data_IF_780153383681
#
_entry.id   IF_780153383681
#
_cell.length_a   1.000
_cell.length_b   1.000
_cell.length_c   1.000
_cell.angle_alpha   90.00
_cell.angle_beta   90.00
_cell.angle_gamma   90.00
#
_symmetry.space_group_name_H-M   'P 1'
#
loop_
_entity.id
_entity.type
_entity.pdbx_description
1 polymer ?
#
# COMPACT_ATOMS: atom_id res chain seq x y z
N UNK A 1 -9.05 12.71 -13.34
CA UNK A 1 -9.85 11.62 -12.26
C UNK A 1 -10.87 10.89 -13.46
N UNK A 2 -10.69 10.26 -14.72
CA UNK A 2 -12.17 9.63 -15.45
C UNK A 2 -11.39 8.30 -15.28
N UNK A 3 -9.96 7.96 -15.66
CA UNK A 3 -9.72 6.23 -15.52
C UNK A 3 -10.47 5.41 -14.54
N UNK A 4 -10.63 5.54 -13.06
CA UNK A 4 -11.52 4.88 -11.92
C UNK A 4 -13.21 4.38 -13.11
N UNK A 5 -13.68 5.49 -13.34
CA UNK A 5 -15.00 5.00 -14.34
C UNK A 5 -14.68 4.45 -15.57
N UNK A 6 -13.78 5.18 -16.33
CA UNK A 6 -13.32 3.78 -17.53
C UNK A 6 -12.84 2.27 -17.24
N UNK A 7 -12.12 2.35 -15.89
CA UNK A 7 -11.95 1.18 -15.93
C UNK A 7 -13.09 0.02 -15.37
N UNK A 8 -13.99 0.49 -14.83
CA UNK A 8 -15.60 0.16 -14.11
C UNK A 8 -15.63 -0.36 -15.34
N UNK A 9 -16.31 0.44 -16.10
CA UNK A 9 -17.33 0.55 -17.63
C UNK A 9 -16.24 -0.80 -18.27
N UNK A 10 -15.28 -0.59 -18.21
CA UNK A 10 -14.19 -1.87 -19.06
C UNK A 10 -14.69 -3.07 -18.21
N UNK A 11 -14.55 -2.90 -17.20
CA UNK A 11 -15.32 -4.12 -16.26
C UNK A 11 -16.48 -4.88 -16.69
N UNK A 12 -17.32 -3.95 -16.83
CA UNK A 12 -18.22 -4.15 -16.16
C UNK A 12 -19.02 -4.75 -17.86
N UNK A 13 -18.57 -4.06 -18.97
CA UNK A 13 -18.56 -4.79 -20.47
C UNK A 13 -17.71 -5.65 -20.99
N UNK A 14 -17.11 -6.10 -20.32
CA UNK A 14 -15.80 -7.41 -20.58
C UNK A 14 -16.88 -7.93 -20.91
N UNK A 15 -17.83 -9.16 -20.68
CA UNK A 15 -19.08 -9.88 -21.32
C UNK A 15 -19.15 -9.74 -22.77
N UNK A 16 -19.18 -8.35 -23.19
CA UNK A 16 -19.29 -7.52 -24.42
C UNK A 16 -18.52 -7.64 -25.20
N UNK A 17 -16.90 -7.91 -25.27
CA UNK A 17 -15.82 -7.79 -25.75
C UNK A 17 -15.68 -8.71 -26.64
N UNK A 18 -16.33 -9.95 -26.76
CA UNK A 18 -16.37 -10.80 -27.80
C UNK A 18 -17.45 -10.59 -29.11
N UNK A 19 -18.10 -9.50 -28.84
CA UNK A 19 -19.66 -9.47 -29.56
C UNK A 19 -19.35 -7.82 -30.14
N UNK A 20 -18.68 -6.80 -29.73
CA UNK A 20 -18.05 -5.50 -29.90
C UNK A 20 -16.93 -5.63 -30.58
N UNK A 21 -16.33 -5.88 -31.71
CA UNK A 21 -14.75 -5.69 -32.13
C UNK A 21 -14.56 -4.42 -32.10
N UNK A 22 -13.79 -4.39 -31.45
CA UNK A 22 -13.46 -2.74 -31.33
C UNK A 22 -13.54 -2.12 -29.65
N UNK A 23 -14.56 -2.38 -29.54
CA UNK A 23 -14.63 -1.72 -27.83
C UNK A 23 -13.95 -2.00 -26.91
N UNK A 24 -13.34 -3.25 -26.86
CA UNK A 24 -12.30 -3.65 -26.05
C UNK A 24 -10.72 -2.60 -26.13
N UNK A 25 -10.29 -2.35 -27.62
CA UNK A 25 -9.38 -1.50 -27.70
C UNK A 25 -9.42 -0.34 -27.26
N UNK A 26 -11.05 0.26 -27.53
CA UNK A 26 -11.05 1.89 -27.18
C UNK A 26 -11.34 2.09 -26.09
N UNK A 27 -11.86 0.94 -24.99
CA UNK A 27 -11.81 1.40 -23.50
C UNK A 27 -10.61 1.64 -23.07
N UNK A 28 -9.23 0.59 -23.75
CA UNK A 28 -8.28 0.31 -23.03
C UNK A 28 -7.37 1.53 -23.43
N UNK A 29 -7.81 2.05 -24.50
CA UNK A 29 -7.42 3.71 -24.86
C UNK A 29 -7.71 4.54 -23.76
N UNK A 30 -9.08 4.51 -23.68
CA UNK A 30 -9.61 5.79 -22.54
C UNK A 30 -8.88 5.66 -21.53
N UNK A 31 -8.69 4.64 -20.83
CA UNK A 31 -8.09 4.23 -19.51
C UNK A 31 -6.56 5.16 -19.72
N UNK A 32 -5.63 4.43 -20.69
CA UNK A 32 -3.93 5.29 -20.81
C UNK A 32 -4.28 6.47 -21.06
N UNK A 33 -5.51 7.26 -22.24
CA UNK A 33 -5.15 8.67 -21.83
C UNK A 33 -5.40 9.16 -20.95
N UNK A 34 -6.77 8.82 -19.87
CA UNK A 34 -7.57 9.34 -18.88
C UNK A 34 -5.86 9.20 -17.79
N UNK A 35 -5.16 8.45 -17.73
CA UNK A 35 -3.63 8.80 -16.75
C UNK A 35 -2.61 9.03 -17.60
N UNK A 36 -2.45 9.26 -18.50
CA UNK A 36 -1.40 10.21 -19.00
C UNK A 36 -1.85 12.22 -19.18
N UNK A 37 -3.51 12.03 -18.79
CA UNK A 37 -4.01 13.69 -19.05
C UNK A 37 -3.65 13.64 -16.90
N UNK A 38 -4.00 12.91 -16.24
CA UNK A 38 -3.93 12.71 -14.86
C UNK A 38 -2.21 13.21 -14.04
N UNK A 39 -1.58 12.83 -15.23
CA UNK A 39 0.07 12.94 -14.99
C UNK A 39 0.31 14.05 -15.85
N UNK A 40 0.34 14.31 -17.17
CA UNK A 40 0.67 15.70 -17.69
C UNK A 40 -0.43 16.65 -17.50
N UNK A 41 -1.59 16.58 -17.22
CA UNK A 41 -2.12 17.62 -17.18
C UNK A 41 -3.18 17.95 -16.03
N UNK A 42 -2.53 17.25 -14.77
CA UNK A 42 -3.32 17.29 -13.46
C UNK A 42 -3.90 18.76 -13.31
N UNK A 43 -5.16 18.15 -12.44
CA UNK A 43 -6.17 19.46 -12.08
C UNK A 43 -5.20 20.52 -11.07
N UNK A 44 -5.22 21.39 -11.83
CA UNK A 44 -5.02 23.17 -10.78
C UNK A 44 -5.52 23.20 -9.34
N UNK A 45 -4.55 22.53 -8.14
CA UNK A 45 -5.13 22.13 -6.80
C UNK A 45 -3.32 21.71 -6.15
N UNK A 46 -3.54 21.61 -4.65
CA UNK A 46 -2.67 21.65 -3.89
C UNK A 46 -1.50 19.86 -4.71
N UNK A 47 0.06 20.69 -3.92
CA UNK A 47 0.66 19.59 -4.49
C UNK A 47 0.76 17.98 -3.88
N UNK A 48 -0.55 17.86 -2.84
CA UNK A 48 -0.43 16.24 -2.36
C UNK A 48 -1.58 16.25 -3.32
N UNK A 49 -2.84 16.83 -3.88
CA UNK A 49 -4.07 16.64 -4.31
C UNK A 49 -3.37 16.19 -5.63
N UNK A 50 -2.40 16.53 -6.70
CA UNK A 50 -2.06 16.36 -7.75
C UNK A 50 -1.16 15.58 -7.88
N UNK A 51 -0.29 15.37 -6.66
CA UNK A 51 0.48 14.11 -6.61
C UNK A 51 -0.78 12.49 -6.38
N UNK A 52 -1.09 12.86 -5.30
CA UNK A 52 -2.45 11.62 -5.11
C UNK A 52 -3.18 11.38 -6.47
N UNK A 53 -3.54 12.28 -7.45
CA UNK A 53 -4.32 11.96 -8.45
C UNK A 53 -3.22 11.11 -9.53
N UNK A 54 -2.08 11.38 -9.84
CA UNK A 54 -1.34 10.76 -10.55
C UNK A 54 -1.05 9.56 -10.13
N UNK A 55 -0.50 9.21 -9.31
CA UNK A 55 -0.21 8.26 -8.14
C UNK A 55 -1.35 6.85 -8.13
N UNK A 56 -2.08 7.20 -7.66
CA UNK A 56 -3.62 6.44 -7.81
C UNK A 56 -4.22 6.65 -9.54
N UNK A 57 -3.80 7.57 -10.85
CA UNK A 57 -4.34 6.85 -11.92
C UNK A 57 -2.99 5.66 -12.17
N UNK A 58 -1.53 6.58 -11.91
CA UNK A 58 -1.06 5.21 -12.34
C UNK A 58 -1.53 3.66 -11.72
N UNK A 59 -1.44 3.34 -10.87
CA UNK A 59 -1.54 2.45 -9.91
C UNK A 59 -3.00 1.67 -10.18
N UNK A 60 -4.44 2.46 -10.43
CA UNK A 60 -5.05 1.92 -11.79
C UNK A 60 -5.24 1.37 -12.95
N UNK A 61 -3.92 2.24 -13.53
CA UNK A 61 -3.52 1.39 -14.93
C UNK A 61 -2.74 -0.25 -14.26
N UNK A 62 -2.15 -0.51 -13.38
CA UNK A 62 -1.56 -1.18 -12.72
C UNK A 62 -2.63 -2.65 -12.58
N UNK A 63 -3.93 -1.89 -11.64
CA UNK A 63 -5.08 -2.79 -11.57
C UNK A 63 -5.39 -2.87 -12.85
N UNK A 64 -6.11 -2.63 -13.61
CA UNK A 64 -6.78 -2.31 -15.57
C UNK A 64 -5.71 -3.52 -15.83
N UNK A 65 -4.34 -3.30 -16.13
CA UNK A 65 -3.84 -4.95 -16.77
C UNK A 65 -3.81 -5.92 -15.73
N UNK A 66 -3.60 -6.19 -14.17
CA UNK A 66 -3.80 -6.89 -13.40
C UNK A 66 -5.37 -7.80 -14.12
N UNK A 67 -6.58 -7.09 -14.09
CA UNK A 67 -7.83 -7.39 -13.73
C UNK A 67 -8.58 -7.77 -15.33
N UNK A 68 -7.83 -6.87 -16.47
CA UNK A 68 -8.49 -7.43 -17.92
C UNK A 68 -7.35 -8.06 -18.43
N UNK A 69 -5.92 -7.78 -18.31
CA UNK A 69 -5.41 -8.88 -19.14
C UNK A 69 -4.46 -9.84 -18.43
N UNK A 70 -4.56 -10.12 -17.21
CA UNK A 70 -3.27 -10.72 -16.44
C UNK A 70 -4.67 -12.18 -15.34
N UNK A 71 -5.74 -11.46 -15.57
CA UNK A 71 -6.15 -12.09 -14.72
C UNK A 71 -7.98 -12.21 -15.78
N UNK A 72 -8.22 -13.86 -15.72
CA UNK A 72 -9.52 -14.37 -15.98
C UNK A 72 -10.74 -13.67 -15.40
N UNK A 73 -11.49 -12.66 -15.83
CA UNK A 73 -12.94 -12.49 -14.64
C UNK A 73 -13.49 -13.53 -14.37
N UNK A 74 -14.38 -14.24 -15.24
CA UNK A 74 -14.62 -15.67 -15.30
C UNK A 74 -14.83 -16.11 -13.86
N UNK A 75 -13.67 -16.67 -13.87
CA UNK A 75 -12.96 -17.46 -12.90
C UNK A 75 -12.61 -16.46 -11.19
N UNK A 76 -12.61 -15.41 -11.20
CA UNK A 76 -13.13 -14.89 -9.82
C UNK A 76 -14.38 -14.84 -9.70
N UNK A 77 -14.13 -15.15 -7.90
CA UNK A 77 -15.26 -15.17 -6.99
C UNK A 77 -15.11 -14.10 -5.99
N UNK A 78 -16.40 -13.74 -5.64
CA UNK A 78 -16.68 -13.19 -4.48
C UNK A 78 -17.35 -13.44 -3.11
N UNK A 79 -16.64 -13.71 -2.35
CA UNK A 79 -17.11 -14.19 -1.12
C UNK A 79 -18.13 -13.27 -0.60
N UNK A 80 -19.58 -14.00 -0.56
CA UNK A 80 -20.81 -12.65 -0.45
C UNK A 80 -21.50 -13.48 1.17
N UNK A 81 -21.94 -12.66 1.34
CA UNK A 81 -22.79 -13.06 3.15
C UNK A 81 -24.23 -13.28 2.47
N UNK A 82 -24.95 -14.61 2.62
CA UNK A 82 -26.04 -15.15 2.49
C UNK A 82 -27.12 -15.51 3.51
N UNK A 83 -26.61 -14.77 4.67
CA UNK A 83 -27.52 -15.51 5.73
C UNK A 83 -27.32 -13.71 7.04
N UNK A 84 -28.35 -13.25 7.35
CA UNK A 84 -28.36 -12.42 8.27
C UNK A 84 -28.95 -12.62 9.49
N UNK A 85 -29.39 -13.83 9.67
CA UNK A 85 -30.44 -13.99 11.03
C UNK A 85 -30.03 -15.11 11.32
N UNK A 86 -28.54 -15.87 11.71
CA UNK A 86 -28.18 -16.43 12.44
C UNK A 86 -27.27 -15.71 13.27
N UNK A 87 -26.68 -15.66 14.74
CA UNK A 87 -25.88 -15.09 15.36
C UNK A 87 -24.15 -15.12 15.01
N UNK A 88 -24.18 -15.94 13.96
CA UNK A 88 -22.98 -15.90 13.18
C UNK A 88 -22.90 -15.91 11.19
N UNK A 89 -22.54 -14.59 10.85
CA UNK A 89 -22.86 -14.02 9.20
C UNK A 89 -21.90 -15.47 8.58
N UNK A 90 -23.44 -16.11 7.67
CA UNK A 90 -22.78 -17.29 6.96
C UNK A 90 -22.06 -16.38 5.12
N UNK A 91 -21.12 -17.02 4.77
CA UNK A 91 -20.67 -16.47 3.56
C UNK A 91 -20.38 -17.62 2.26
N UNK A 92 -20.71 -17.68 1.22
CA UNK A 92 -20.40 -18.08 -0.09
C UNK A 92 -19.58 -17.37 -1.42
N UNK A 93 -19.02 -18.25 -1.74
CA UNK A 93 -18.15 -18.02 -2.65
C UNK A 93 -19.57 -18.12 -4.39
N UNK A 94 -19.48 -16.72 -4.53
CA UNK A 94 -20.00 -16.65 -5.83
C UNK A 94 -19.73 -16.26 -6.98
N UNK A 95 -19.83 -16.63 -8.56
CA UNK A 95 -19.04 -15.92 -9.36
C UNK A 95 -19.30 -14.15 -9.74
N UNK A 96 -18.60 -13.90 -10.31
CA UNK A 96 -19.31 -11.76 -11.14
C UNK A 96 -20.45 -12.56 -11.79
N UNK A 97 -21.32 -11.77 -11.27
CA UNK A 97 -22.47 -12.10 -12.17
C UNK A 97 -22.43 -12.01 -14.19
N UNK A 98 -22.98 -12.47 -14.99
CA UNK A 98 -22.40 -12.79 -16.34
C UNK A 98 -23.03 -11.75 -16.79
N UNK A 99 -24.68 -12.14 -16.22
CA UNK A 99 -25.67 -10.14 -16.73
C UNK A 99 -25.29 -8.94 -16.34
N UNK A 100 -25.49 -8.23 -17.26
CA UNK A 100 -25.40 -6.65 -17.02
C UNK A 100 -26.59 -6.37 -16.11
N UNK A 101 -26.04 -5.53 -15.46
CA UNK A 101 -26.88 -5.19 -14.46
C UNK A 101 -26.56 -4.76 -13.04
N UNK A 102 -27.28 -4.39 -11.77
CA UNK A 102 -26.89 -3.65 -10.93
C UNK A 102 -25.95 -4.42 -9.78
N UNK A 103 -26.26 -6.04 -10.15
CA UNK A 103 -25.55 -6.86 -8.96
C UNK A 103 -23.81 -6.82 -9.40
N UNK A 104 -23.68 -7.16 -10.78
CA UNK A 104 -22.53 -6.80 -11.78
C UNK A 104 -21.65 -5.62 -11.36
N UNK A 105 -22.32 -4.52 -11.84
CA UNK A 105 -21.69 -3.21 -11.37
C UNK A 105 -21.50 -2.79 -10.07
N UNK A 106 -21.69 -3.48 -8.97
CA UNK A 106 -21.91 -3.13 -7.48
C UNK A 106 -20.45 -4.05 -7.10
N UNK A 107 -20.36 -5.52 -7.70
CA UNK A 107 -19.12 -6.30 -8.17
C UNK A 107 -17.88 -5.94 -8.67
N UNK A 108 -18.20 -4.85 -9.77
CA UNK A 108 -16.69 -4.65 -10.43
C UNK A 108 -16.61 -3.28 -9.93
N UNK A 109 -17.32 -2.29 -8.80
CA UNK A 109 -16.87 -1.16 -8.19
C UNK A 109 -16.10 -1.71 -7.50
N UNK A 110 -16.55 -2.64 -6.62
CA UNK A 110 -15.91 -3.69 -5.06
C UNK A 110 -14.23 -4.06 -5.76
N UNK A 111 -14.25 -4.86 -6.66
CA UNK A 111 -13.11 -5.44 -7.43
C UNK A 111 -12.06 -4.10 -7.85
N UNK A 112 -12.36 -2.76 -8.14
CA UNK A 112 -11.82 -1.81 -8.76
C UNK A 112 -11.37 -1.28 -7.46
N UNK A 113 -12.05 -1.05 -6.98
CA UNK A 113 -11.87 0.20 -5.30
C UNK A 113 -11.31 -1.07 -4.17
N UNK A 114 -10.82 -1.93 -4.28
CA UNK A 114 -10.67 -3.11 -3.39
C UNK A 114 -9.14 -3.56 -3.90
N UNK A 115 -8.01 -2.96 -4.54
CA UNK A 115 -7.26 -3.70 -4.69
C UNK A 115 -6.14 -4.67 -4.26
N UNK A 116 -6.75 -4.96 -3.11
CA UNK A 116 -6.08 -5.94 -2.21
C UNK A 116 -7.14 -7.43 -2.47
N UNK A 117 -8.00 -7.29 -3.02
CA UNK A 117 -9.22 -8.38 -3.56
C UNK A 117 -9.32 -9.14 -2.15
N UNK A 118 -9.92 -8.14 -1.30
CA UNK A 118 -10.61 -9.21 -0.02
C UNK A 118 -11.72 -9.85 0.17
N UNK A 119 -11.55 -10.95 -0.09
CA UNK A 119 -12.98 -11.86 -0.04
C UNK A 119 -12.88 -12.01 -1.74
N UNK A 120 -11.98 -11.58 -2.36
CA UNK A 120 -12.08 -12.72 -3.46
C UNK A 120 -11.16 -13.54 -3.74
N UNK A 121 -11.43 -14.50 -4.60
CA UNK A 121 -10.95 -15.94 -4.61
C UNK A 121 -9.71 -15.79 -5.08
N UNK A 122 -8.90 -14.98 -5.95
CA UNK A 122 -7.68 -14.36 -6.02
C UNK A 122 -7.09 -13.31 -4.95
N UNK A 123 -7.84 -13.33 -4.06
CA UNK A 123 -7.13 -12.67 -3.05
C UNK A 123 -5.79 -13.65 -1.93
N UNK A 124 -5.49 -12.76 -0.92
CA UNK A 124 -4.56 -13.37 -0.05
C UNK A 124 -5.64 -14.80 0.97
N UNK A 125 -5.50 -15.96 1.07
CA UNK A 125 -6.03 -16.87 1.82
C UNK A 125 -5.54 -16.03 3.60
N UNK A 126 -4.21 -15.61 3.27
CA UNK A 126 -3.85 -15.21 4.68
C UNK A 126 -5.14 -14.39 5.35
N UNK A 127 -5.57 -13.33 4.19
CA UNK A 127 -6.37 -12.64 4.72
C UNK A 127 -8.39 -12.78 4.83
N UNK A 128 -8.38 -14.00 3.99
CA UNK A 128 -9.37 -14.73 3.97
C UNK A 128 -10.16 -14.79 5.63
N UNK A 129 -11.60 -15.00 5.93
CA UNK A 129 -11.90 -15.57 7.06
C UNK A 129 -12.04 -16.95 7.18
N UNK A 130 -11.75 -17.71 7.79
CA UNK A 130 -12.06 -19.07 8.34
C UNK A 130 -13.17 -19.17 7.63
N UNK A 131 -13.10 -19.97 6.47
CA UNK A 131 -14.74 -20.99 6.32
C UNK A 131 -14.28 -22.12 6.94
N UNK A 132 -15.28 -22.64 7.89
CA UNK A 132 -16.00 -24.43 8.43
C UNK A 132 -16.52 -24.53 7.30
N UNK A 133 -16.13 -25.71 6.63
CA UNK A 133 -17.51 -26.44 5.74
C UNK A 133 -18.34 -26.86 7.19
N UNK A 134 -19.78 -26.24 6.41
CA UNK A 134 -20.63 -26.93 7.03
C UNK A 134 -21.19 -28.09 6.20
N UNK A 135 -21.18 -29.55 7.00
CA UNK A 135 -21.76 -30.78 6.39
C UNK A 135 -23.01 -30.39 5.92
N UNK A 136 -23.67 -31.03 5.19
CA UNK A 136 -24.81 -30.57 4.84
C UNK A 136 -25.89 -31.16 5.81
N UNK A 137 -26.93 -30.53 6.05
CA UNK A 137 -27.95 -31.38 7.14
C UNK A 137 -28.44 -32.86 6.22
N UNK A 138 -28.27 -33.87 6.93
CA UNK A 138 -28.74 -35.15 6.65
C UNK A 138 -30.18 -35.15 6.85
N UNK A 139 -31.18 -34.58 5.57
CA UNK A 139 -32.27 -34.96 5.74
C UNK A 139 -32.99 -33.82 4.73
N UNK A 140 -33.01 -33.06 4.15
CA UNK A 140 -33.64 -32.10 3.32
C UNK A 140 -33.81 -32.42 1.61
N UNK A 141 -34.19 -32.85 1.45
CA UNK A 141 -34.73 -33.29 0.01
C UNK A 141 -35.20 -31.48 -0.53
N UNK A 142 -34.48 -31.53 -1.75
CA UNK A 142 -34.17 -31.21 -2.86
C UNK A 142 -34.24 -29.44 -3.25
N UNK A 143 -33.98 -28.55 -1.93
CA UNK A 143 -34.18 -27.22 -2.12
C UNK A 143 -33.56 -26.46 -2.19
N UNK A 144 -32.27 -26.98 -1.85
CA UNK A 144 -31.15 -25.74 -1.16
C UNK A 144 -30.02 -26.68 -2.12
N UNK A 145 -29.86 -25.42 -2.95
CA UNK A 145 -28.49 -25.26 -4.10
C UNK A 145 -27.10 -26.01 -3.55
N UNK A 146 -27.11 -26.73 -4.17
CA UNK A 146 -25.39 -27.43 -4.24
C UNK A 146 -24.18 -26.27 -3.31
N UNK A 147 -24.57 -25.81 -1.52
CA UNK A 147 -23.56 -24.73 -1.81
C UNK A 147 -22.57 -25.47 -0.80
N UNK A 148 -21.61 -26.28 -1.75
CA UNK A 148 -20.09 -26.44 -1.87
C UNK A 148 -19.34 -25.94 -0.52
N UNK A 149 -19.57 -24.60 -0.36
CA UNK A 149 -18.39 -23.35 0.09
C UNK A 149 -19.46 -22.60 1.26
N UNK A 150 -20.70 -23.13 1.82
CA UNK A 150 -20.67 -22.04 3.30
C UNK A 150 -19.75 -21.91 4.09
N UNK A 151 -19.21 -20.73 4.99
CA UNK A 151 -18.22 -20.58 6.03
C UNK A 151 -18.82 -19.88 7.09
N UNK A 152 -19.11 -20.55 7.94
CA UNK A 152 -19.40 -19.53 9.14
C UNK A 152 -17.96 -18.83 10.05
N UNK A 153 -18.27 -17.58 9.62
CA UNK A 153 -17.47 -16.59 10.06
C UNK A 153 -17.34 -16.28 11.82
N UNK A 154 -16.70 -16.21 12.46
CA UNK A 154 -17.13 -15.81 14.28
C UNK A 154 -17.29 -14.05 13.91
N UNK A 155 -17.82 -13.73 14.65
CA UNK A 155 -18.39 -12.07 14.32
C UNK A 155 -17.14 -11.65 15.02
N UNK A 156 -16.03 -10.97 14.42
CA UNK A 156 -14.82 -9.88 15.26
C UNK A 156 -15.52 -9.41 16.09
N UNK A 157 -15.12 -8.86 17.20
CA UNK A 157 -15.63 -7.76 18.30
C UNK A 157 -15.52 -6.13 17.45
N UNK A 158 -16.61 -5.88 17.22
CA UNK A 158 -16.72 -4.69 16.23
C UNK A 158 -16.15 -3.66 16.86
N UNK A 159 -16.41 -3.83 18.19
CA UNK A 159 -16.47 -2.41 19.03
C UNK A 159 -14.93 -2.34 19.25
N UNK A 160 -14.07 -3.42 19.89
CA UNK A 160 -12.59 -3.56 19.70
C UNK A 160 -11.93 -2.69 18.34
N UNK A 161 -12.36 -3.58 17.05
CA UNK A 161 -12.37 -3.28 15.86
C UNK A 161 -12.06 -1.35 15.25
N UNK A 162 -13.69 -1.42 15.91
CA UNK A 162 -13.90 0.24 15.60
C UNK A 162 -12.65 1.22 16.36
N UNK A 163 -12.64 1.08 17.88
CA UNK A 163 -12.04 1.82 18.66
C UNK A 163 -10.13 1.56 18.33
N UNK A 164 -10.03 0.84 17.71
CA UNK A 164 -8.47 0.12 16.98
C UNK A 164 -8.41 1.28 15.96
N UNK A 165 -9.19 1.24 15.34
CA UNK A 165 -9.04 2.05 14.00
C UNK A 165 -9.26 3.58 14.16
N UNK A 166 -10.19 3.71 15.05
CA UNK A 166 -10.53 5.24 15.98
C UNK A 166 -8.85 5.91 16.39
N UNK A 167 -8.19 5.06 17.07
CA UNK A 167 -7.01 4.97 17.80
C UNK A 167 -5.95 5.75 16.94
N UNK A 168 -6.31 4.35 15.29
CA UNK A 168 -4.99 4.95 14.27
C UNK A 168 -5.49 6.12 13.50
N UNK A 169 -6.15 6.70 13.55
CA UNK A 169 -6.97 8.19 12.77
C UNK A 169 -6.50 8.80 13.66
N UNK A 170 -6.58 8.83 15.12
CA UNK A 170 -6.27 9.84 15.46
C UNK A 170 -4.57 10.28 15.60
N UNK A 171 -4.24 8.80 16.01
CA UNK A 171 -2.04 9.17 15.76
C UNK A 171 -1.81 9.69 14.03
N UNK A 172 -2.85 8.94 13.04
CA UNK A 172 -2.05 9.57 12.18
C UNK A 172 -2.24 11.14 11.92
N UNK A 173 -3.43 11.82 12.05
CA UNK A 173 -3.48 13.28 12.49
C UNK A 173 -2.65 13.74 13.07
N UNK A 174 -2.18 13.12 14.86
CA UNK A 174 -1.14 14.45 15.19
C UNK A 174 -0.08 14.26 14.85
N UNK A 175 0.52 12.82 14.31
CA UNK A 175 1.97 12.72 13.49
C UNK A 175 1.77 13.79 12.29
N UNK A 176 0.69 14.14 11.75
CA UNK A 176 0.75 14.89 10.15
C UNK A 176 0.42 16.49 10.53
N UNK A 177 0.14 16.64 12.15
CA UNK A 177 -0.14 18.06 12.07
C UNK A 177 1.46 18.05 12.68
N UNK A 178 2.19 17.37 13.40
CA UNK A 178 3.57 17.58 14.30
C UNK A 178 4.19 17.93 13.22
N UNK A 179 4.16 17.08 11.92
CA UNK A 179 5.38 16.82 10.50
C UNK A 179 5.06 18.46 10.28
N UNK A 180 3.83 18.86 10.00
CA UNK A 180 3.48 20.25 9.02
C UNK A 180 3.94 21.03 10.10
N UNK A 181 3.82 21.15 11.19
CA UNK A 181 3.90 22.00 12.10
C UNK A 181 5.63 22.26 12.46
N UNK A 182 6.18 21.13 12.90
CA UNK A 182 7.71 20.85 12.75
C UNK A 182 8.82 21.44 11.64
N UNK A 183 8.52 20.64 10.54
CA UNK A 183 9.16 20.56 9.74
C UNK A 183 8.72 21.45 8.21
N UNK A 184 7.17 21.60 7.97
CA UNK A 184 6.16 22.46 7.01
C UNK A 184 6.66 23.67 7.42
N UNK A 185 6.30 24.36 8.62
CA UNK A 185 5.98 25.75 9.27
C UNK A 185 7.73 26.29 10.19
N UNK A 186 8.24 25.33 10.53
CA UNK A 186 9.14 25.72 11.73
C UNK A 186 10.57 24.95 11.78
N UNK A 187 10.82 24.78 10.18
CA UNK A 187 12.18 23.87 9.96
C UNK A 187 13.90 24.51 10.84
N UNK A 188 13.65 25.77 10.41
CA UNK A 188 14.80 26.47 11.21
C UNK A 188 14.44 26.08 12.59
N UNK A 189 14.08 26.48 13.36
CA UNK A 189 13.91 26.23 14.75
C UNK A 189 13.86 25.34 15.10
N UNK A 190 13.88 23.92 14.51
CA UNK A 190 13.81 22.58 14.62
C UNK A 190 15.68 22.51 14.65
N UNK A 191 16.16 23.12 13.75
CA UNK A 191 17.47 23.05 13.29
C UNK A 191 18.08 23.55 14.48
N UNK A 192 17.61 24.71 15.01
CA UNK A 192 18.65 25.25 16.10
C UNK A 192 18.26 24.72 17.34
N UNK A 193 17.15 24.09 17.51
CA UNK A 193 17.02 22.69 18.74
C UNK A 193 17.75 21.90 18.70
N UNK A 194 18.03 21.30 17.87
CA UNK A 194 19.32 20.16 17.21
C UNK A 194 20.61 20.71 17.85
N UNK A 195 20.84 21.80 17.32
CA UNK A 195 22.31 22.31 17.41
C UNK A 195 22.06 22.44 19.30
N UNK A 196 21.39 23.50 19.73
CA UNK A 196 21.53 23.56 21.40
C UNK A 196 21.54 22.51 22.12
N UNK A 197 20.79 21.46 21.46
CA UNK A 197 20.88 20.05 22.17
C UNK A 197 22.22 19.48 22.11
N UNK A 198 23.11 19.51 20.90
CA UNK A 198 23.94 18.59 20.96
C UNK A 198 24.75 19.68 21.74
N UNK A 199 24.80 20.82 22.12
CA UNK A 199 26.08 21.59 22.14
C UNK A 199 25.88 22.01 23.85
N UNK A 200 24.75 21.53 24.13
CA UNK A 200 24.76 21.92 25.51
C UNK A 200 24.34 20.74 26.14
N UNK A 201 24.04 19.81 25.73
CA UNK A 201 23.12 18.43 26.79
C UNK A 201 24.20 17.28 26.55
N UNK A 202 24.80 17.46 25.10
CA UNK A 202 25.83 16.41 24.63
C UNK A 202 27.20 16.58 24.34
N UNK A 203 27.54 18.17 24.79
CA UNK A 203 28.96 18.64 24.82
C UNK A 203 29.59 18.50 23.37
N UNK A 204 29.21 17.87 22.40
CA UNK A 204 29.28 17.90 21.09
C UNK A 204 29.46 19.71 20.63
N UNK A 205 30.24 20.10 20.23
CA UNK A 205 30.01 21.50 19.19
C UNK A 205 29.25 21.63 18.13
N UNK A 206 28.33 21.58 17.80
CA UNK A 206 27.53 21.38 17.06
C UNK A 206 27.40 22.63 15.74
N UNK A 207 28.15 23.51 14.37
CA UNK A 207 27.95 24.04 13.76
C UNK A 207 26.21 24.11 13.43
N UNK A 208 25.80 25.22 12.92
CA UNK A 208 24.21 25.12 11.95
C UNK A 208 24.33 24.31 10.85
N UNK A 209 25.46 23.69 10.02
CA UNK A 209 25.50 23.00 9.05
C UNK A 209 25.70 21.89 9.51
N UNK A 210 26.18 21.68 10.99
CA UNK A 210 26.14 20.01 10.98
C UNK A 210 24.83 19.90 11.72
N UNK A 211 23.71 20.58 12.49
CA UNK A 211 22.78 20.11 13.28
C UNK A 211 21.33 20.27 11.99
N UNK A 212 21.72 20.73 10.73
CA UNK A 212 21.40 20.79 9.26
C UNK A 212 21.34 19.64 8.41
N UNK A 213 22.50 19.23 8.59
CA UNK A 213 23.06 17.44 8.07
C UNK A 213 22.60 16.61 8.93
N UNK A 214 22.97 16.64 10.03
CA UNK A 214 21.68 15.75 10.91
C UNK A 214 20.62 15.67 10.72
N UNK A 215 20.32 17.05 10.64
CA UNK A 215 18.43 17.16 10.07
C UNK A 215 17.83 16.46 8.65
N UNK A 216 18.65 16.67 7.80
CA UNK A 216 18.60 16.15 6.68
C UNK A 216 18.64 14.64 6.20
N UNK A 217 19.88 13.95 7.38
CA UNK A 217 20.67 12.66 6.59
C UNK A 217 19.56 11.56 7.64
N UNK A 218 19.19 11.80 9.27
CA UNK A 218 18.72 11.24 10.06
C UNK A 218 17.26 11.47 10.52
N UNK A 219 16.85 12.60 10.67
CA UNK A 219 15.80 12.96 10.99
C UNK A 219 14.47 12.81 10.00
N UNK A 220 14.90 13.90 9.07
CA UNK A 220 13.75 13.88 8.00
C UNK A 220 13.43 13.17 7.35
N UNK A 221 14.70 11.80 7.19
CA UNK A 221 13.71 10.82 6.12
C UNK A 221 13.20 10.09 7.07
N UNK A 222 13.13 9.63 8.15
CA UNK A 222 12.68 8.83 9.37
C UNK A 222 11.07 9.84 9.73
N UNK A 223 10.99 11.10 9.88
CA UNK A 223 9.79 11.21 9.96
C UNK A 223 8.81 11.41 8.66
N UNK A 224 9.38 11.50 7.53
CA UNK A 224 9.24 11.50 6.06
C UNK A 224 8.65 9.95 5.77
N UNK A 225 9.49 9.09 6.29
CA UNK A 225 8.83 7.42 6.38
C UNK A 225 7.86 7.35 7.34
N UNK A 226 7.38 7.90 8.54
CA UNK A 226 6.50 7.91 9.46
C UNK A 226 5.20 8.25 8.86
N UNK A 227 5.43 9.63 8.25
CA UNK A 227 4.14 10.45 7.57
C UNK A 227 3.78 9.78 6.85
N UNK A 228 4.50 9.10 5.81
CA UNK A 228 3.92 8.59 4.94
C UNK A 228 2.76 7.05 5.42
N UNK A 229 3.68 6.37 6.43
CA UNK A 229 2.84 5.45 6.74
C UNK A 229 1.73 5.73 7.62
N UNK A 230 1.70 6.47 8.59
CA UNK A 230 0.29 7.47 9.59
C UNK A 230 -0.41 7.80 8.48
N UNK A 231 -0.47 8.41 7.31
CA UNK A 231 -0.98 8.75 6.10
C UNK A 231 -1.93 7.73 5.63
N UNK A 232 -1.09 6.41 4.75
CA UNK A 232 -1.76 5.48 4.47
C UNK A 232 -2.51 4.54 5.47
N UNK A 233 -2.03 4.58 6.82
CA UNK A 233 -2.53 3.97 7.68
C UNK A 233 -3.85 4.28 8.04
N UNK A 234 -4.00 5.65 8.03
CA UNK A 234 -5.40 6.90 8.58
C UNK A 234 -6.30 6.52 7.95
N UNK A 235 -6.15 6.85 6.23
CA UNK A 235 -6.71 6.35 5.33
C UNK A 235 -7.48 5.44 5.31
N UNK A 236 -6.61 4.11 5.33
CA UNK A 236 -7.22 2.78 5.57
C UNK A 236 -8.31 2.50 6.79
N UNK A 237 -7.61 3.05 7.84
CA UNK A 237 -8.54 3.08 9.21
C UNK A 237 -9.58 4.09 8.90
N UNK A 238 -9.96 5.27 8.79
CA UNK A 238 -11.32 5.63 8.07
C UNK A 238 -12.38 5.15 7.22
N UNK A 239 -11.38 4.67 6.12
CA UNK A 239 -12.56 3.61 5.67
C UNK A 239 -13.07 2.48 6.10
N UNK A 240 -12.42 1.78 7.20
CA UNK A 240 -12.44 0.84 8.18
C UNK A 240 -13.70 1.35 8.55
N UNK A 241 -13.65 2.75 9.36
CA UNK A 241 -14.67 2.86 10.73
C UNK A 241 -16.49 3.11 9.51
N UNK A 242 -15.94 3.96 8.84
CA UNK A 242 -17.05 4.37 7.24
C UNK A 242 -17.74 2.75 6.80
N UNK A 243 -17.08 1.63 6.71
CA UNK A 243 -17.82 0.71 6.22
C UNK A 243 -18.47 -0.64 7.13
N UNK A 244 -17.55 -0.63 8.43
CA UNK A 244 -18.05 -1.75 9.42
C UNK A 244 -18.69 -1.06 10.51
N UNK A 245 -18.82 0.31 10.70
CA UNK A 245 -19.43 1.42 11.64
C UNK A 245 -20.78 2.25 11.05
N UNK A 246 -20.52 3.27 10.05
CA UNK A 246 -21.29 3.90 9.60
C UNK A 246 -21.82 3.72 9.19
N UNK A 247 -21.67 2.88 7.73
CA UNK A 247 -22.38 2.09 6.77
C UNK A 247 -23.65 1.23 7.16
N UNK A 248 -22.90 0.09 8.93
CA UNK A 248 -24.17 -0.54 9.02
C UNK A 248 -25.03 -0.15 10.01
N UNK A 249 -25.06 1.13 10.38
CA UNK A 249 -26.26 2.12 10.74
C UNK A 249 -27.32 2.21 9.46
N UNK A 250 -26.59 2.79 8.13
CA UNK A 250 -27.17 3.20 7.39
C UNK A 250 -27.93 2.04 6.03
N UNK A 251 -26.76 1.63 5.66
CA UNK A 251 -27.17 0.43 5.03
C UNK A 251 -26.84 -1.30 5.63
N UNK A 252 -27.08 -1.67 6.29
CA UNK A 252 -26.66 -3.16 7.27
C UNK A 252 -26.21 -4.10 6.10
N UNK A 253 -27.03 -3.96 4.33
CA UNK A 253 -26.83 -5.38 3.82
C UNK A 253 -25.15 -5.01 2.94
N UNK A 254 -25.32 -3.30 3.27
CA UNK A 254 -23.43 -3.35 2.09
C UNK A 254 -22.35 -2.99 3.18
N UNK A 255 -22.73 -2.83 4.80
CA UNK A 255 -22.03 -2.43 5.60
C UNK A 255 -20.76 -4.18 5.36
N UNK A 256 -19.36 -3.57 5.63
CA UNK A 256 -18.38 -4.63 5.64
C UNK A 256 -18.33 -4.99 6.95
N UNK A 257 -17.26 -5.85 7.16
CA UNK A 257 -17.17 -6.64 8.70
C UNK A 257 -15.46 -6.88 8.45
N UNK A 258 -15.04 -6.71 9.96
CA UNK A 258 -13.71 -6.33 10.68
C UNK A 258 -12.88 -7.02 9.74
N UNK A 259 -12.71 -8.39 9.03
CA UNK A 259 -11.58 -9.22 8.59
C UNK A 259 -11.91 -8.24 7.24
N UNK A 260 -13.08 -7.47 6.58
CA UNK A 260 -12.76 -7.12 5.57
C UNK A 260 -11.30 -6.48 5.12
N UNK A 261 -11.17 -5.44 6.88
CA UNK A 261 -9.95 -4.42 6.98
C UNK A 261 -8.70 -4.77 7.67
N UNK A 262 -7.99 -5.87 6.84
CA UNK A 262 -6.63 -6.04 7.17
C UNK A 262 -5.69 -5.37 7.30
N UNK A 263 -4.83 -5.10 8.34
CA UNK A 263 -3.85 -4.13 8.48
C UNK A 263 -2.97 -3.73 6.75
N UNK A 264 -2.93 -2.65 6.18
CA UNK A 264 -2.03 -2.14 5.41
C UNK A 264 -0.79 -2.47 5.02
N UNK A 265 0.32 -2.24 6.68
CA UNK A 265 1.32 -2.48 6.65
C UNK A 265 1.25 -4.17 7.29
N UNK A 266 2.42 -4.61 7.57
CA UNK A 266 2.69 -5.69 8.52
C UNK A 266 3.36 -5.48 9.96
N UNK A 267 3.57 -6.51 10.33
CA UNK A 267 4.36 -5.84 11.76
C UNK A 267 5.22 -5.51 11.72
N UNK A 268 5.30 -4.21 12.77
CA UNK A 268 6.60 -3.18 12.35
C UNK A 268 7.34 -3.52 14.04
N UNK A 269 7.66 -4.75 14.23
CA UNK A 269 8.79 -5.76 14.55
C UNK A 269 10.05 -6.00 13.35
N UNK A 270 9.28 -6.15 12.26
CA UNK A 270 10.12 -6.15 11.03
C UNK A 270 11.02 -4.69 11.01
N UNK A 271 10.93 -3.64 11.23
CA UNK A 271 11.71 -2.56 11.54
C UNK A 271 12.94 -2.83 12.40
N UNK A 272 13.17 -3.57 13.44
CA UNK A 272 14.03 -4.09 14.51
C UNK A 272 14.89 -5.30 14.11
N UNK A 273 14.89 -6.00 12.28
CA UNK A 273 15.49 -6.72 11.94
C UNK A 273 16.81 -6.29 11.26
N UNK A 274 16.15 -4.70 10.87
CA UNK A 274 17.48 -4.22 10.05
C UNK A 274 17.37 -4.28 8.82
N UNK A 275 16.68 -5.72 8.32
CA UNK A 275 16.80 -5.79 7.11
C UNK A 275 16.22 -5.27 5.74
N UNK A 276 16.36 -5.05 4.99
CA UNK A 276 15.88 -4.35 3.75
C UNK A 276 14.62 -5.37 2.90
N UNK A 277 14.87 -6.60 3.32
CA UNK A 277 13.54 -7.51 3.05
C UNK A 277 12.75 -7.61 3.95
N UNK A 278 12.81 -7.57 4.63
CA UNK A 278 11.56 -7.78 5.82
C UNK A 278 10.80 -6.31 6.03
N UNK A 279 11.66 -5.63 6.36
CA UNK A 279 11.19 -3.99 5.76
C UNK A 279 10.02 -3.69 4.97
N UNK A 280 10.74 -4.12 3.76
CA UNK A 280 9.99 -3.87 2.35
C UNK A 280 9.52 -5.21 1.93
N UNK A 281 9.84 -6.23 2.22
CA UNK A 281 9.09 -7.45 1.67
C UNK A 281 7.71 -8.04 2.44
N UNK A 282 7.76 -7.68 4.13
CA UNK A 282 7.14 -8.17 5.03
C UNK A 282 6.33 -7.23 5.90
N UNK A 283 6.62 -5.81 5.93
CA UNK A 283 6.17 -4.77 6.54
C UNK A 283 5.52 -3.99 5.45
N UNK A 284 6.38 -3.08 4.75
CA UNK A 284 5.85 -1.90 3.74
C UNK A 284 5.27 -2.76 2.73
N UNK A 285 3.70 -2.16 2.74
CA UNK A 285 2.48 -1.82 1.57
C UNK A 285 2.64 -3.37 1.08
N UNK A 286 2.69 -4.59 2.35
CA UNK A 286 2.42 -5.96 2.60
C UNK A 286 0.99 -6.18 1.50
N UNK A 287 0.33 -5.60 1.71
CA UNK A 287 -1.04 -5.45 1.39
C UNK A 287 -1.36 -4.72 -0.05
N UNK A 288 -0.57 -3.72 -0.68
CA UNK A 288 -0.67 -3.05 -2.09
C UNK A 288 0.25 -4.16 -2.95
N UNK A 289 1.30 -5.09 -2.36
CA UNK A 289 2.30 -5.51 -3.38
C UNK A 289 1.81 -6.77 -4.05
N UNK A 290 0.46 -6.79 -4.44
CA UNK A 290 -0.48 -8.12 -4.92
C UNK A 290 -0.29 -7.57 -7.15
N UNK A 291 -0.43 -6.83 -6.79
CA UNK A 291 -0.87 -6.13 -8.43
C UNK A 291 0.12 -6.05 -9.29
N UNK A 292 1.47 -5.58 -8.19
CA UNK A 292 2.95 -5.69 -9.23
C UNK A 292 3.61 -6.99 -9.19
N UNK A 293 3.19 -7.95 -8.33
CA UNK A 293 3.39 -9.23 -8.24
C UNK A 293 3.07 -10.24 -9.54
N UNK A 294 0.98 -9.97 -9.54
CA UNK A 294 0.55 -10.60 -10.36
C UNK A 294 1.30 -10.40 -12.27
N UNK A 295 1.51 -9.34 -12.15
CA UNK A 295 1.60 -8.30 -13.14
C UNK A 295 3.58 -8.82 -13.47
N UNK A 296 4.19 -8.38 -12.63
CA UNK A 296 5.89 -9.17 -12.90
C UNK A 296 5.74 -11.17 -13.06
N UNK A 297 4.91 -11.90 -12.52
CA UNK A 297 4.82 -13.00 -13.09
C UNK A 297 4.03 -13.24 -13.97
N UNK A 298 3.63 -12.36 -14.60
CA UNK A 298 3.08 -12.22 -16.08
C UNK A 298 3.83 -12.01 -16.58
N UNK A 299 4.55 -11.22 -16.81
CA UNK A 299 5.71 -10.88 -17.80
C UNK A 299 7.06 -11.96 -17.90
N UNK A 300 7.38 -12.35 -16.04
CA UNK A 300 8.28 -13.62 -16.27
C UNK A 300 8.70 -14.44 -16.57
N UNK A 301 9.30 -15.39 -17.65
CA UNK A 301 8.54 -16.74 -18.51
C UNK A 301 8.67 -17.64 -17.24
N UNK A 302 8.48 -18.84 -16.87
CA UNK A 302 8.18 -20.06 -16.40
C UNK A 302 9.21 -20.65 -16.51
N UNK A 303 9.84 -20.07 -17.62
CA UNK A 303 10.88 -21.76 -17.98
C UNK A 303 12.44 -20.68 -17.20
N UNK A 304 12.35 -19.79 -16.55
CA UNK A 304 13.64 -19.59 -16.06
C UNK A 304 14.15 -19.91 -14.48
N UNK A 305 14.76 -20.13 -14.34
CA UNK A 305 15.68 -20.68 -13.13
C UNK A 305 15.17 -19.92 -11.92
N UNK A 306 14.74 -20.66 -10.81
CA UNK A 306 14.03 -20.23 -9.84
C UNK A 306 14.77 -19.04 -9.22
N UNK A 307 15.28 -18.95 -8.88
CA UNK A 307 17.10 -17.71 -8.84
C UNK A 307 16.84 -16.57 -9.09
N UNK A 308 16.85 -16.96 -10.23
CA UNK A 308 16.80 -15.39 -11.19
C UNK A 308 15.23 -15.46 -11.49
N UNK A 309 14.49 -15.94 -11.51
CA UNK A 309 13.21 -15.70 -11.32
C UNK A 309 12.66 -14.63 -10.39
N UNK A 310 13.13 -15.35 -9.30
CA UNK A 310 12.88 -14.47 -7.83
C UNK A 310 13.55 -13.25 -7.95
N UNK A 311 14.50 -13.11 -8.46
CA UNK A 311 14.95 -11.66 -8.20
C UNK A 311 14.24 -11.14 -9.72
N UNK A 312 14.46 -11.19 -10.87
CA UNK A 312 13.69 -10.73 -11.56
C UNK A 312 12.38 -10.07 -11.37
N UNK A 313 11.31 -11.02 -10.34
CA UNK A 313 9.97 -10.81 -10.27
C UNK A 313 9.94 -9.43 -9.27
N UNK A 314 10.88 -9.39 -8.23
CA UNK A 314 11.76 -8.34 -7.18
C UNK A 314 11.84 -6.77 -8.40
N UNK A 315 12.47 -6.99 -9.07
CA UNK A 315 13.38 -5.98 -10.20
C UNK A 315 12.35 -5.16 -10.99
N UNK A 316 11.17 -6.44 -11.31
CA UNK A 316 10.00 -5.62 -12.11
C UNK A 316 8.45 -5.23 -11.28
N UNK A 317 8.78 -5.70 -9.93
CA UNK A 317 7.75 -4.98 -9.03
C UNK A 317 8.13 -3.53 -8.76
N UNK A 318 9.50 -3.38 -8.29
CA UNK A 318 10.48 -2.08 -7.61
C UNK A 318 10.32 -1.49 -8.68
N UNK A 319 10.33 -1.78 -10.52
CA UNK A 319 10.44 -0.75 -11.01
C UNK A 319 9.31 -0.19 -11.85
N UNK A 320 7.95 -1.17 -11.17
CA UNK A 320 6.56 -0.76 -11.33
C UNK A 320 6.47 0.35 -10.35
N UNK A 321 6.90 -0.15 -9.05
CA UNK A 321 6.51 0.67 -7.84
C UNK A 321 7.32 1.87 -8.15
N UNK A 322 8.61 2.14 -8.81
CA UNK A 322 9.09 3.39 -9.49
C UNK A 322 8.32 4.51 -10.49
N UNK A 323 7.63 3.40 -11.39
CA UNK A 323 6.67 4.37 -12.40
C UNK A 323 5.36 5.05 -11.63
N UNK A 324 4.64 4.16 -10.68
CA UNK A 324 3.69 4.73 -10.07
C UNK A 324 4.56 6.15 -9.19
N UNK A 325 5.55 6.26 -8.19
CA UNK A 325 5.98 7.47 -7.77
C UNK A 325 6.75 8.45 -8.25
N UNK A 326 7.21 8.08 -9.70
CA UNK A 326 8.05 9.28 -11.13
C UNK A 326 6.64 9.92 -11.03
N UNK A 327 5.70 9.10 -11.43
CA UNK A 327 4.12 9.94 -12.27
C UNK A 327 4.02 11.42 -10.83
N UNK A 328 3.44 10.56 -9.57
CA UNK A 328 3.35 11.44 -8.79
C UNK A 328 4.82 12.69 -8.94
N UNK A 329 5.39 12.28 -8.55
CA UNK A 329 6.62 13.22 -8.74
C UNK A 329 6.57 14.58 -10.20
N UNK A 330 6.25 13.73 -11.21
CA UNK A 330 6.59 14.64 -12.48
C UNK A 330 5.44 15.17 -12.54
N UNK A 331 3.91 14.92 -12.16
CA UNK A 331 2.82 15.90 -12.06
C UNK A 331 2.95 17.25 -11.26
N UNK A 332 3.33 17.00 -9.74
CA UNK A 332 3.88 17.77 -9.04
C UNK A 332 5.43 19.06 -9.52
N UNK A 333 6.37 18.32 -9.81
CA UNK A 333 7.60 19.27 -9.95
C UNK A 333 7.77 19.36 -11.24
N UNK A 334 7.15 18.65 -12.44
CA UNK A 334 7.45 18.87 -14.15
C UNK A 334 8.90 18.66 -14.56
N UNK A 335 9.39 17.93 -13.41
CA UNK A 335 10.98 17.99 -13.64
C UNK A 335 11.32 16.16 -14.38
N UNK A 336 11.80 16.02 -15.34
CA UNK A 336 12.22 15.02 -15.65
C UNK A 336 13.34 14.46 -15.18
N UNK A 337 14.26 15.57 -14.69
CA UNK A 337 15.50 14.46 -14.25
C UNK A 337 15.11 14.26 -12.62
N UNK A 338 14.04 14.88 -11.81
CA UNK A 338 13.62 14.58 -10.62
C UNK A 338 12.71 12.60 -10.80
N UNK A 339 12.43 12.88 -11.71
CA UNK A 339 11.52 11.74 -12.12
C UNK A 339 12.82 10.28 -12.63
N UNK A 340 13.56 10.80 -13.27
CA UNK A 340 15.08 9.84 -13.65
C UNK A 340 15.62 9.34 -12.48
N UNK A 341 15.62 10.25 -11.61
CA UNK A 341 16.20 10.00 -10.15
C UNK A 341 15.57 8.93 -9.25
N UNK A 342 13.82 9.22 -9.05
CA UNK A 342 13.28 8.14 -8.68
C UNK A 342 13.69 6.56 -9.24
N UNK A 343 12.95 7.28 -10.45
CA UNK A 343 13.64 5.06 -10.94
C UNK A 343 14.34 4.45 -10.87
N UNK A 344 15.63 5.75 -10.73
CA UNK A 344 17.28 5.13 -10.06
C UNK A 344 17.27 4.45 -8.93
N UNK A 345 16.00 5.42 -8.09
CA UNK A 345 16.29 5.18 -6.38
C UNK A 345 15.61 3.39 -6.36
N UNK A 346 14.59 3.38 -7.04
CA UNK A 346 13.57 2.18 -7.27
C UNK A 346 14.43 0.99 -7.59
N UNK A 347 14.75 1.21 -8.54
CA UNK A 347 15.61 0.32 -9.91
C UNK A 347 16.87 -0.42 -9.17
N UNK A 348 17.33 0.54 -8.34
CA UNK A 348 18.56 0.16 -6.96
C UNK A 348 18.48 -0.65 -6.57
N UNK A 349 16.90 -0.41 -5.42
CA UNK A 349 16.50 -1.06 -4.29
C UNK A 349 16.90 -2.80 -4.54
N UNK A 350 16.40 -3.68 -5.45
CA UNK A 350 16.44 -4.75 -5.39
C UNK A 350 17.67 -5.48 -5.49
N UNK A 351 18.86 -4.41 -5.96
CA UNK A 351 20.34 -4.78 -5.83
C UNK A 351 21.32 -4.90 -4.18
N UNK A 352 20.93 -4.02 -3.57
CA UNK A 352 21.16 -3.54 -2.74
C UNK A 352 20.22 -4.67 -1.41
N UNK A 353 19.27 -4.98 -2.28
CA UNK A 353 18.32 -6.08 -1.07
C UNK A 353 19.11 -7.54 -1.36
N UNK A 354 19.44 -7.85 -2.64
CA UNK A 354 20.15 -8.70 -3.06
C UNK A 354 21.41 -9.04 -2.31
N UNK A 355 22.20 -7.68 -2.17
CA UNK A 355 23.60 -7.74 -1.64
C UNK A 355 23.31 -7.85 -0.12
N UNK A 356 22.69 -7.29 0.53
CA UNK A 356 22.43 -7.27 1.87
C UNK A 356 22.38 -9.21 2.52
N UNK A 357 21.26 -9.47 1.59
CA UNK A 357 20.73 -10.92 1.78
C UNK A 357 22.06 -12.29 1.41
N UNK A 358 22.63 -11.77 0.67
CA UNK A 358 23.38 -13.06 0.17
C UNK A 358 24.96 -12.54 1.48
N UNK A 359 24.89 -11.08 1.72
CA UNK A 359 26.60 -11.12 2.86
C UNK A 359 25.88 -11.44 4.31
N UNK A 360 24.24 -11.54 4.81
CA UNK A 360 23.88 -11.61 5.77
C UNK A 360 23.20 -13.18 5.88
N UNK A 361 23.15 -13.44 5.06
CA UNK A 361 22.63 -15.27 5.06
C UNK A 361 23.63 -15.90 4.22
N UNK A 362 24.64 -15.84 3.50
CA UNK A 362 25.19 -16.60 2.96
C UNK A 362 26.64 -16.55 3.00
N UNK A 363 27.14 -15.53 3.85
CA UNK A 363 28.75 -15.01 3.91
C UNK A 363 28.87 -15.09 5.75
N UNK A 364 28.39 -14.46 5.88
CA UNK A 364 28.19 -14.27 7.61
C UNK A 364 28.15 -15.78 8.12
N UNK A 365 27.06 -15.90 8.17
CA UNK A 365 26.68 -17.75 8.89
C UNK A 365 27.76 -18.53 8.25
N UNK A 366 28.63 -18.50 7.11
CA UNK A 366 29.54 -18.97 6.77
C UNK A 366 31.41 -19.14 7.54
N UNK A 367 31.25 -17.58 8.14
CA UNK A 367 32.70 -17.04 8.61
C UNK A 367 32.49 -17.34 10.21
N UNK A 368 31.34 -17.27 10.45
CA UNK A 368 30.91 -17.40 12.03
C UNK A 368 30.48 -18.52 12.83
N UNK A 369 31.13 -19.09 13.60
CA UNK A 369 30.49 -20.66 14.39
C UNK A 369 28.61 -20.83 14.13
N UNK A 370 28.79 -21.48 13.92
CA UNK A 370 27.21 -21.78 13.99
C UNK A 370 26.67 -22.27 14.69
N UNK A 371 25.10 -21.54 14.86
CA UNK A 371 24.71 -21.13 16.62
C UNK A 371 25.32 -20.31 17.74
N UNK A 372 25.96 -19.71 17.20
CA UNK A 372 26.88 -19.02 18.25
C UNK A 372 25.77 -17.54 18.37
N UNK A 373 25.70 -17.17 19.24
CA UNK A 373 24.99 -15.86 19.87
C UNK A 373 26.04 -14.39 19.75
N UNK A 374 27.43 -14.59 19.33
CA UNK A 374 28.42 -13.74 18.67
C UNK A 374 27.67 -13.89 17.09
N UNK A 375 27.62 -14.66 16.56
CA UNK A 375 27.25 -14.97 15.04
C UNK A 375 25.79 -13.81 14.71
N UNK A 376 24.78 -14.16 15.99
CA UNK A 376 23.44 -13.60 15.27
C UNK A 376 23.61 -12.07 15.69
N UNK A 377 24.62 -11.43 16.70
CA UNK A 377 24.94 -10.35 16.78
C UNK A 377 25.45 -9.71 16.08
N UNK A 378 26.58 -10.08 15.24
CA UNK A 378 26.86 -9.95 14.36
C UNK A 378 26.40 -9.64 12.51
N UNK A 379 25.65 -10.64 12.58
CA UNK A 379 24.60 -10.24 11.48
C UNK A 379 23.98 -9.30 11.79
N UNK A 380 23.10 -8.72 12.86
CA UNK A 380 22.47 -7.82 13.23
C UNK A 380 22.56 -6.81 12.76
N UNK A 381 23.76 -6.39 13.61
CA UNK A 381 24.77 -5.49 13.40
C UNK A 381 25.12 -4.89 11.97
N UNK A 382 25.79 -5.86 11.06
CA UNK A 382 25.64 -5.73 9.61
C UNK A 382 24.13 -4.89 9.26
N UNK A 383 23.80 -5.88 9.64
CA UNK A 383 22.11 -5.34 9.24
C UNK A 383 21.93 -4.25 9.13
N UNK A 384 22.40 -3.61 10.21
CA UNK A 384 21.48 -2.24 11.11
C UNK A 384 22.94 -1.29 10.58
N UNK A 385 23.74 -1.48 10.01
CA UNK A 385 25.03 -0.78 9.40
C UNK A 385 24.75 -0.55 7.96
N UNK A 386 24.42 -1.46 7.53
CA UNK A 386 24.21 -1.70 6.07
C UNK A 386 22.64 -0.96 5.72
N UNK A 387 21.63 -1.37 6.70
CA UNK A 387 20.53 -0.32 6.65
C UNK A 387 20.80 1.20 6.22
N UNK A 388 21.15 1.75 8.09
CA UNK A 388 21.62 3.22 7.77
C UNK A 388 23.07 4.01 6.50
N UNK A 389 23.68 2.85 6.39
CA UNK A 389 24.64 3.20 5.07
C UNK A 389 23.95 3.63 3.91
N UNK A 390 22.97 2.44 3.38
CA UNK A 390 22.13 2.44 2.01
C UNK A 390 21.47 3.38 2.45
N UNK A 391 20.44 3.85 3.46
CA UNK A 391 19.39 4.93 4.01
C UNK A 391 20.45 6.99 3.60
N UNK A 392 21.35 6.33 4.28
CA UNK A 392 22.29 7.75 4.13
C UNK A 392 22.84 8.12 2.81
N UNK A 393 22.78 7.47 2.11
CA UNK A 393 23.22 7.44 0.33
C UNK A 393 22.05 7.29 -0.70
N UNK A 394 21.10 6.92 -0.03
CA UNK A 394 19.72 7.25 -0.74
C UNK A 394 18.20 7.73 -0.62
N UNK A 395 18.37 8.05 0.40
CA UNK A 395 17.44 8.86 1.55
C UNK A 395 17.56 10.63 0.42
N UNK A 396 18.62 10.80 0.27
CA UNK A 396 18.58 12.52 -0.36
C UNK A 396 17.92 12.14 -1.51
N UNK A 397 18.28 11.23 -2.28
CA UNK A 397 17.32 10.76 -3.63
C UNK A 397 15.90 11.39 -3.40
N UNK A 398 15.59 10.36 -2.41
CA UNK A 398 13.77 10.44 -2.27
C UNK A 398 13.27 11.59 -1.94
N UNK A 399 14.11 12.05 -0.44
CA UNK A 399 13.72 13.50 -0.13
C UNK A 399 13.34 14.75 -1.07
N UNK A 400 14.45 14.54 -1.88
CA UNK A 400 14.84 15.73 -2.71
C UNK A 400 14.01 15.60 -4.11
N UNK A 401 13.64 14.51 -4.60
CA UNK A 401 13.18 14.11 -6.13
C UNK A 401 11.93 13.16 -5.82
N UNK A 402 11.46 13.41 -4.93
CA UNK A 402 9.91 12.68 -4.73
C UNK A 402 9.10 13.48 -4.87
N UNK A 403 9.40 15.00 -4.22
CA UNK A 403 7.91 15.86 -3.98
C UNK A 403 7.41 15.34 -3.06
N UNK A 404 7.22 13.88 -2.13
CA UNK A 404 6.23 13.64 -1.38
C UNK A 404 6.43 14.51 -0.09
N UNK A 405 7.66 14.48 0.61
CA UNK A 405 7.87 16.00 1.45
C UNK A 405 7.25 16.87 1.51
N UNK A 406 6.99 17.42 0.53
CA UNK A 406 5.99 18.71 0.28
C UNK A 406 4.88 18.56 0.33
N UNK A 407 4.08 17.33 -1.04
CA UNK A 407 3.17 17.07 -0.48
C UNK A 407 1.87 16.31 0.52
N UNK A 408 3.27 15.95 1.34
CA UNK A 408 2.60 15.72 2.92
C UNK A 408 2.40 16.86 3.19
N UNK A 409 3.39 17.88 3.33
CA UNK A 409 3.50 19.52 3.86
C UNK A 409 2.34 19.98 3.92
N UNK A 410 1.64 19.55 2.37
CA UNK A 410 0.86 20.85 1.93
C UNK A 410 -1.02 19.77 2.20
N UNK A 411 -0.84 18.44 2.87
CA UNK A 411 -2.28 17.98 3.35
C UNK A 411 -3.31 19.08 3.60
N UNK A 412 -4.68 18.90 3.07
CA UNK A 412 -5.46 19.71 4.37
C UNK A 412 -5.84 19.35 5.43
N UNK A 413 -5.29 19.88 6.28
CA UNK A 413 -6.09 19.68 7.74
C UNK A 413 -7.14 20.71 7.99
N UNK A 414 -8.09 19.79 8.60
CA UNK A 414 -9.25 20.99 9.45
C UNK A 414 -8.91 21.78 10.49
N UNK A 415 -8.45 21.14 10.95
CA UNK A 415 -7.69 22.71 12.15
C UNK A 415 -6.11 22.02 12.14
N UNK A 416 -5.45 22.47 13.07
CA UNK A 416 -4.09 22.23 13.62
C UNK A 416 -4.30 22.42 15.05
N UNK A 417 -3.43 21.23 16.01
CA UNK A 417 -3.41 21.69 17.60
C UNK A 417 -2.58 22.37 17.73
N UNK A 418 -1.27 22.11 17.04
CA UNK A 418 -0.05 23.18 17.36
C UNK A 418 -0.54 24.34 16.79
N UNK A 419 -0.92 25.16 16.04
CA UNK A 419 -1.88 26.08 15.75
C UNK A 419 -2.42 26.70 17.27
N UNK A 420 -2.91 26.05 17.29
CA UNK A 420 -4.19 26.30 18.35
C UNK A 420 -3.55 26.52 20.11
N UNK A 421 -2.21 24.88 20.16
CA UNK A 421 -1.92 25.52 21.35
C UNK A 421 -0.81 26.23 21.72
N UNK A 422 -0.28 26.38 20.47
CA UNK A 422 1.16 27.56 20.87
C UNK A 422 0.89 28.59 19.80
N UNK A 423 -0.34 28.97 19.26
CA UNK A 423 -0.40 30.36 18.76
C UNK A 423 0.86 30.09 17.24
N UNK A 424 1.24 29.22 16.77
CA UNK A 424 2.36 29.26 15.42
C UNK A 424 1.50 29.19 14.44
#
# INVERSE_FOLDING_TARGET
MLILPFLVVALFLQVKFPLLPGLRDFLYGLILLSACSAIFYPPESGNFITYANAFLSTSLIIRAVELLLVRNLSHVKRLQKVSYLSSSPLYAWEPISPTLGLKRFLQVCDLVINPRAIGWSYGSPKYQPPLQKMDAPDGTNGCIPECQNIGLVAEGDRFSFLTGKLCRVAVAYVLIDSYQAAIGRNYAGVCEGIEAFLTGVLGIQASPATSEMLMQLCILPTFCWMISYAFVDGIHAAGGIFSVGILRVISPQIAGDPWMYPPVFGAMQYLFTFSLRDIWGKMWHDLCRRPFLALSLALIPDSCPTGLKRFLVICVSFAVSGIVHSAGTYSVSKDWFAVGVMMVFFCSLPFFLAMQQIISEQILPRTFPRNSSISRVAIWLFNATFLMVWGHYTSPWYLRYSELPEAMASIPLPFSLWRTLFKV
#
